data_IF_799643158246
#
_entry.id   IF_799643158246
#
_cell.length_a   1.000
_cell.length_b   1.000
_cell.length_c   1.000
_cell.angle_alpha   90.00
_cell.angle_beta   90.00
_cell.angle_gamma   90.00
#
_symmetry.space_group_name_H-M   'P 1'
#
loop_
_entity.id
_entity.type
_entity.pdbx_description
1 polymer ?
#
# COMPACT_ATOMS: atom_id res chain seq x y z
N UNK A 1 14.93 -15.02 1.54
CA UNK A 1 15.67 -15.31 0.46
C UNK A 1 14.42 -14.30 -0.40
N UNK A 2 14.76 -13.61 -1.55
CA UNK A 2 13.77 -13.08 -2.49
C UNK A 2 12.97 -14.01 -3.31
N UNK A 3 11.60 -14.23 -3.25
CA UNK A 3 11.23 -15.33 -4.61
C UNK A 3 11.76 -14.50 -5.39
N UNK A 4 12.15 -15.12 -6.93
CA UNK A 4 12.19 -15.17 -8.42
C UNK A 4 10.93 -14.92 -8.77
N UNK A 5 10.49 -14.49 -10.18
CA UNK A 5 9.86 -14.13 -11.38
C UNK A 5 8.94 -15.24 -11.23
N UNK A 6 9.20 -16.74 -11.34
CA UNK A 6 8.98 -18.03 -11.48
C UNK A 6 8.32 -17.98 -10.09
N UNK A 7 9.02 -18.25 -8.93
CA UNK A 7 8.39 -18.56 -7.63
C UNK A 7 7.56 -17.95 -7.37
N UNK A 8 7.01 -16.39 -7.95
CA UNK A 8 6.14 -15.51 -7.35
C UNK A 8 4.89 -15.77 -8.14
N UNK A 9 5.30 -16.35 -9.66
CA UNK A 9 3.95 -17.17 -10.29
C UNK A 9 3.79 -18.17 -10.09
N UNK A 10 4.52 -19.20 -9.70
CA UNK A 10 3.90 -20.75 -9.17
C UNK A 10 3.17 -20.36 -7.55
N UNK A 11 3.45 -19.67 -6.63
CA UNK A 11 2.73 -19.39 -5.54
C UNK A 11 1.40 -18.33 -5.95
N UNK A 12 1.19 -17.54 -6.97
CA UNK A 12 0.17 -17.22 -6.99
C UNK A 12 -0.87 -18.17 -7.67
N UNK A 13 -0.50 -18.74 -8.65
CA UNK A 13 -0.97 -20.15 -9.26
C UNK A 13 -1.45 -21.20 -8.20
N UNK A 14 -0.45 -21.29 -7.44
CA UNK A 14 -1.08 -22.06 -6.05
C UNK A 14 -1.83 -21.45 -4.61
N UNK A 15 -2.14 -20.55 -5.58
CA UNK A 15 -3.25 -19.62 -4.33
C UNK A 15 -2.63 -19.41 -2.64
N UNK A 16 -1.19 -20.07 -3.01
CA UNK A 16 -0.55 -19.24 -1.51
C UNK A 16 -0.35 -17.78 -1.55
N UNK A 17 -0.04 -17.28 -2.72
CA UNK A 17 -0.38 -15.63 -2.69
C UNK A 17 -1.42 -15.37 -3.47
N UNK A 18 -2.63 -14.53 -2.94
CA UNK A 18 -3.76 -13.99 -3.13
C UNK A 18 -3.47 -13.09 -4.00
N UNK A 19 -3.81 -12.95 -5.06
CA UNK A 19 -3.81 -11.64 -5.72
C UNK A 19 -5.19 -11.39 -6.42
N UNK A 20 -6.04 -10.35 -6.11
CA UNK A 20 -7.16 -9.78 -6.60
C UNK A 20 -7.90 -8.50 -7.24
N UNK A 21 -7.95 -8.24 -8.50
CA UNK A 21 -7.83 -9.16 -9.32
C UNK A 21 -6.50 -10.14 -9.87
N UNK A 22 -6.69 -10.66 -10.64
CA UNK A 22 -5.74 -11.74 -11.15
C UNK A 22 -4.66 -10.95 -11.61
N UNK A 23 -3.30 -11.05 -11.93
CA UNK A 23 -2.40 -9.91 -12.03
C UNK A 23 -2.12 -10.62 -13.44
N UNK A 24 -2.25 -9.64 -14.61
CA UNK A 24 -1.34 -9.98 -15.87
C UNK A 24 0.01 -10.00 -15.81
N UNK A 25 0.85 -11.47 -15.80
CA UNK A 25 2.19 -11.73 -15.59
C UNK A 25 2.62 -11.76 -16.71
N UNK A 26 2.27 -10.90 -17.96
CA UNK A 26 3.01 -10.09 -19.42
C UNK A 26 3.77 -8.69 -18.88
N UNK A 27 2.86 -8.33 -18.17
CA UNK A 27 2.88 -6.99 -18.04
C UNK A 27 3.48 -6.21 -16.55
N UNK A 28 2.83 -7.54 -15.20
CA UNK A 28 2.79 -6.47 -13.88
C UNK A 28 4.54 -7.89 -13.36
N UNK A 29 4.47 -8.74 -14.00
CA UNK A 29 5.93 -9.80 -13.65
C UNK A 29 6.78 -8.90 -13.43
N UNK A 30 7.70 -8.76 -12.65
CA UNK A 30 9.36 -8.08 -12.96
C UNK A 30 10.08 -9.58 -12.72
N UNK A 31 11.69 -9.17 -12.84
CA UNK A 31 12.50 -10.70 -12.21
C UNK A 31 12.51 -11.19 -10.91
N UNK A 32 12.25 -10.34 -10.22
CA UNK A 32 11.95 -11.05 -8.65
C UNK A 32 10.53 -9.56 -7.71
N UNK A 33 10.00 -9.37 -8.90
CA UNK A 33 8.36 -8.56 -8.19
C UNK A 33 7.55 -8.50 -8.92
N UNK A 34 6.36 -8.74 -8.29
CA UNK A 34 5.00 -8.18 -8.82
C UNK A 34 4.27 -6.73 -8.81
N UNK A 35 4.21 -6.14 -9.93
CA UNK A 35 3.66 -4.77 -10.16
C UNK A 35 2.41 -4.81 -9.52
N UNK A 36 1.47 -3.57 -8.93
CA UNK A 36 0.43 -3.59 -8.69
C UNK A 36 -0.41 -2.11 -8.72
N UNK A 37 -1.47 -2.33 -8.88
CA UNK A 37 -1.85 -1.02 -9.83
C UNK A 37 -2.98 0.20 -9.00
N UNK A 38 -2.43 1.44 -9.55
CA UNK A 38 -3.25 2.83 -8.46
C UNK A 38 -5.20 2.18 -8.60
N UNK A 39 -5.41 2.21 -7.82
CA UNK A 39 -6.97 2.49 -7.63
C UNK A 39 -7.50 3.61 -7.67
N UNK A 40 -8.86 3.71 -7.42
CA UNK A 40 -9.52 4.81 -7.86
C UNK A 40 -9.70 5.56 -6.24
N UNK A 41 -9.18 5.33 -5.56
CA UNK A 41 -9.18 5.63 -3.80
C UNK A 41 -8.44 6.63 -3.61
N UNK A 42 -8.47 7.61 -3.59
CA UNK A 42 -7.51 8.44 -2.24
C UNK A 42 -8.00 9.30 -1.08
N UNK A 43 -7.02 9.80 -0.44
CA UNK A 43 -7.19 10.45 0.84
C UNK A 43 -6.64 11.81 1.05
N UNK A 44 -6.86 13.02 0.66
CA UNK A 44 -6.08 14.08 1.52
C UNK A 44 -6.33 14.68 2.68
N UNK A 45 -5.44 15.76 3.29
CA UNK A 45 -5.55 16.10 4.54
C UNK A 45 -6.33 17.36 4.27
N UNK A 46 -6.76 17.33 5.25
CA UNK A 46 -7.67 18.61 5.80
C UNK A 46 -6.63 19.63 6.72
N UNK A 47 -5.54 20.22 6.35
CA UNK A 47 -4.47 20.82 7.41
C UNK A 47 -5.63 22.43 8.09
N UNK A 48 -6.10 22.86 7.28
CA UNK A 48 -6.71 24.31 8.02
C UNK A 48 -7.39 23.65 9.19
N UNK A 49 -8.40 22.73 9.40
CA UNK A 49 -8.93 21.95 10.36
C UNK A 49 -8.55 21.99 12.07
N UNK A 50 -7.11 21.83 12.17
CA UNK A 50 -6.76 21.33 13.40
C UNK A 50 -5.26 22.05 13.07
N UNK A 51 -5.11 21.94 14.21
CA UNK A 51 -3.34 22.98 14.51
C UNK A 51 -2.19 22.45 14.35
N UNK A 52 -2.77 20.68 15.01
CA UNK A 52 -1.87 19.67 14.63
C UNK A 52 -2.51 18.33 15.15
N UNK A 53 -1.68 17.30 15.16
CA UNK A 53 -1.89 16.04 15.06
C UNK A 53 -1.17 15.82 16.69
N UNK A 54 -2.41 15.27 17.54
CA UNK A 54 -2.31 14.88 18.98
C UNK A 54 -2.13 13.18 18.89
N UNK A 55 -1.13 12.05 18.87
CA UNK A 55 -1.55 10.78 18.91
C UNK A 55 -2.28 10.42 20.23
N UNK A 56 -2.17 11.08 20.91
CA UNK A 56 -3.25 10.55 22.38
C UNK A 56 -4.84 10.47 22.23
N UNK A 57 -4.79 11.54 21.41
CA UNK A 57 -6.71 11.65 21.31
C UNK A 57 -6.77 11.21 19.85
N UNK A 58 -5.87 10.59 18.76
CA UNK A 58 -6.18 9.80 17.64
C UNK A 58 -6.33 10.85 16.78
N UNK A 59 -6.90 9.43 15.67
CA UNK A 59 -7.32 10.66 14.02
C UNK A 59 -8.94 11.52 14.68
N UNK A 60 -8.49 12.70 14.29
CA UNK A 60 -10.32 13.29 14.47
C UNK A 60 -10.47 12.58 12.65
N UNK A 61 -12.08 12.53 12.38
CA UNK A 61 -12.56 12.26 11.21
C UNK A 61 -12.35 13.55 9.93
N UNK A 62 -12.32 14.22 10.77
CA UNK A 62 -11.87 15.83 9.96
C UNK A 62 -10.99 15.38 9.35
N UNK A 63 -9.40 15.47 10.14
CA UNK A 63 -8.13 15.47 9.39
C UNK A 63 -7.93 15.37 8.16
N UNK A 64 -9.06 14.06 7.39
CA UNK A 64 -8.82 13.79 5.96
C UNK A 64 -10.23 13.42 5.28
N UNK A 65 -9.88 13.29 4.25
CA UNK A 65 -11.20 13.29 3.27
C UNK A 65 -10.92 12.11 2.81
N UNK A 66 -11.88 11.32 2.40
CA UNK A 66 -12.21 10.46 0.97
C UNK A 66 -12.05 11.23 -0.15
N UNK A 67 -11.37 10.73 -1.46
CA UNK A 67 -11.86 11.29 -2.88
C UNK A 67 -11.65 10.21 -3.44
N UNK A 68 -12.88 10.08 -4.57
CA UNK A 68 -12.81 8.83 -5.54
C UNK A 68 -12.96 9.69 -6.94
N UNK A 69 -12.01 9.48 -7.69
CA UNK A 69 -12.00 9.65 -8.95
C UNK A 69 -12.23 8.87 -9.84
N UNK A 70 -13.06 8.92 -11.33
CA UNK A 70 -13.13 8.00 -11.51
C UNK A 70 -11.93 7.51 -12.94
N UNK A 71 -12.45 6.06 -13.42
CA UNK A 71 -11.14 5.34 -14.42
C UNK A 71 -10.86 6.23 -15.70
N UNK A 72 -9.13 6.87 -15.64
CA UNK A 72 -8.96 7.60 -16.86
C UNK A 72 -8.76 9.11 -16.00
N UNK A 73 -9.32 8.97 -15.52
CA UNK A 73 -9.20 10.74 -15.05
C UNK A 73 -7.97 10.86 -13.71
N UNK A 74 -6.90 11.63 -14.00
CA UNK A 74 -5.47 11.79 -12.83
C UNK A 74 -6.40 12.38 -11.47
N UNK A 75 -5.57 11.61 -10.92
CA UNK A 75 -5.32 12.53 -9.54
C UNK A 75 -3.88 13.15 -9.45
N UNK A 76 -4.04 14.56 -9.18
CA UNK A 76 -2.50 15.52 -9.21
C UNK A 76 -2.06 15.28 -8.13
N UNK A 77 -0.83 15.12 -7.48
CA UNK A 77 -0.36 15.36 -6.41
C UNK A 77 0.59 16.37 -6.36
N UNK A 78 0.02 17.45 -5.37
CA UNK A 78 1.04 18.53 -5.65
C UNK A 78 1.99 18.25 -4.93
N UNK A 79 3.70 19.36 -5.18
CA UNK A 79 4.28 19.60 -4.57
C UNK A 79 4.26 20.03 -3.13
N UNK A 80 4.95 18.72 -2.42
CA UNK A 80 5.04 18.96 -1.29
C UNK A 80 3.83 18.20 -0.20
N UNK A 81 2.91 17.97 -1.41
CA UNK A 81 1.57 16.85 -0.56
C UNK A 81 1.73 15.57 -0.72
N UNK A 82 1.13 15.08 0.85
CA UNK A 82 0.90 13.77 1.14
C UNK A 82 -0.47 13.19 0.77
N UNK A 83 -0.60 12.50 0.03
CA UNK A 83 -1.97 11.55 0.17
C UNK A 83 -1.91 10.36 0.32
N UNK A 84 -3.20 9.75 0.85
CA UNK A 84 -3.36 8.35 0.97
C UNK A 84 -3.95 7.65 -0.35
N UNK A 85 -3.25 7.09 -0.61
CA UNK A 85 -4.41 6.04 -1.89
C UNK A 85 -3.93 4.79 -1.80
N UNK A 86 -4.66 3.88 -2.51
CA UNK A 86 -4.95 2.69 -2.60
C UNK A 86 -4.28 1.56 -3.74
N UNK A 87 -3.96 0.41 -3.45
CA UNK A 87 -3.93 -0.24 -4.92
C UNK A 87 -5.21 -1.13 -4.81
N UNK A 88 -5.50 -1.06 -6.39
CA UNK A 88 -6.17 -1.92 -7.03
C UNK A 88 -6.63 -3.50 -6.29
N UNK A 89 -5.45 -3.90 -6.73
CA UNK A 89 -5.38 -5.21 -6.19
C UNK A 89 -5.28 -5.38 -4.49
N UNK A 90 -6.19 -6.70 -4.08
CA UNK A 90 -6.48 -7.21 -3.00
C UNK A 90 -5.12 -8.23 -2.74
N UNK A 91 -3.98 -8.36 -1.94
CA UNK A 91 -3.47 -9.16 -1.45
C UNK A 91 -3.45 -9.88 -0.45
N UNK A 92 -3.25 -11.46 -0.28
CA UNK A 92 -3.11 -12.35 0.91
C UNK A 92 -2.18 -12.66 0.88
N UNK A 93 -1.31 -12.88 1.81
CA UNK A 93 -0.05 -13.49 2.26
C UNK A 93 -0.59 -15.06 3.35
N UNK A 94 0.33 -16.10 3.30
CA UNK A 94 0.33 -17.20 4.18
C UNK A 94 1.38 -16.75 5.32
N UNK A 95 1.21 -17.64 6.52
CA UNK A 95 1.62 -17.10 7.81
C UNK A 95 2.82 -17.32 7.97
N UNK A 96 3.55 -18.17 6.62
CA UNK A 96 5.26 -17.98 6.46
C UNK A 96 5.77 -17.48 5.28
N UNK A 97 5.09 -16.39 5.14
CA UNK A 97 5.78 -15.43 4.19
C UNK A 97 5.41 -14.00 4.53
N UNK A 98 6.59 -12.84 4.24
CA UNK A 98 6.18 -11.41 4.30
C UNK A 98 6.15 -10.73 2.76
N UNK A 99 5.64 -9.58 2.65
CA UNK A 99 6.35 -9.09 1.27
C UNK A 99 6.73 -7.34 1.95
N UNK A 100 7.42 -7.35 0.65
CA UNK A 100 7.78 -5.85 0.81
C UNK A 100 7.00 -4.68 -0.48
N UNK A 101 6.41 -3.57 -0.06
CA UNK A 101 6.48 -3.00 -1.20
C UNK A 101 7.23 -1.66 -1.50
N UNK A 102 7.77 -1.80 -2.95
CA UNK A 102 8.77 -1.04 -3.66
C UNK A 102 8.13 -0.29 -4.39
N UNK A 103 8.88 1.27 -4.14
CA UNK A 103 8.82 1.98 -5.25
C UNK A 103 9.00 1.58 -6.92
N UNK A 104 8.15 2.53 -7.71
CA UNK A 104 8.66 2.28 -9.12
C UNK A 104 9.63 2.84 -9.64
N UNK A 105 11.08 2.53 -9.79
CA UNK A 105 11.98 3.46 -10.26
C UNK A 105 11.90 4.63 -11.11
N UNK A 106 11.06 4.49 -12.29
CA UNK A 106 10.81 5.45 -13.05
C UNK A 106 9.32 6.57 -12.59
N UNK A 107 8.72 6.39 -11.11
CA UNK A 107 8.01 7.31 -10.39
C UNK A 107 8.93 7.98 -9.57
N UNK A 108 9.83 7.29 -9.00
CA UNK A 108 10.94 8.03 -7.69
C UNK A 108 12.13 9.33 -8.55
N UNK A 109 12.42 8.64 -10.15
CA UNK A 109 13.06 9.82 -11.01
C UNK A 109 12.15 10.90 -11.05
N UNK A 110 10.93 11.04 -10.98
CA UNK A 110 10.03 12.63 -10.96
C UNK A 110 9.37 12.66 -9.72
N UNK A 111 10.10 12.50 -8.97
CA UNK A 111 9.92 12.82 -7.64
C UNK A 111 8.63 12.08 -6.37
N UNK A 112 8.22 11.40 -6.84
CA UNK A 112 6.64 10.60 -6.41
C UNK A 112 7.59 9.24 -5.49
N UNK A 113 7.44 9.39 -4.36
CA UNK A 113 7.17 8.33 -3.06
C UNK A 113 6.01 7.76 -2.97
N UNK A 114 6.09 6.30 -2.76
CA UNK A 114 4.78 5.03 -3.12
C UNK A 114 4.58 4.78 -1.37
N UNK A 115 5.92 4.92 -0.63
CA UNK A 115 5.18 4.94 0.73
C UNK A 115 6.72 5.60 2.00
N UNK A 116 5.84 6.20 2.92
CA UNK A 116 6.87 7.29 3.59
C UNK A 116 7.94 6.18 4.54
N UNK A 117 7.15 4.83 5.40
CA UNK A 117 8.07 4.62 6.35
C UNK A 117 7.27 2.88 6.84
N UNK A 118 6.41 2.47 6.51
CA UNK A 118 5.95 1.38 6.81
C UNK A 118 5.85 0.43 5.21
N UNK A 119 6.82 -0.17 4.67
CA UNK A 119 7.17 -1.26 3.43
C UNK A 119 6.68 -2.46 3.62
N UNK A 120 6.75 -2.92 4.99
CA UNK A 120 6.59 -4.51 5.29
C UNK A 120 5.62 -4.23 5.37
N UNK A 121 4.81 -5.93 4.39
CA UNK A 121 3.40 -6.76 4.59
C UNK A 121 3.54 -7.70 5.40
N UNK A 122 3.18 -8.14 6.63
CA UNK A 122 3.31 -9.05 7.58
C UNK A 122 2.13 -10.38 7.04
N UNK A 123 2.84 -11.35 7.43
CA UNK A 123 2.81 -12.65 7.25
C UNK A 123 1.13 -12.98 8.05
N UNK A 124 -0.14 -13.21 6.86
CA UNK A 124 -1.13 -13.81 7.10
C UNK A 124 -1.91 -11.94 7.01
N UNK A 125 -1.56 -11.04 6.17
CA UNK A 125 -1.50 -10.27 5.63
C UNK A 125 -3.21 -10.30 5.05
N UNK A 126 -4.04 -9.66 4.80
CA UNK A 126 -5.50 -9.65 3.73
C UNK A 126 -5.99 -8.76 3.75
N UNK A 127 -5.79 -7.80 2.94
CA UNK A 127 -6.40 -6.29 2.21
C UNK A 127 -5.91 -5.42 0.80
N UNK A 128 -6.42 -4.32 0.53
CA UNK A 128 -5.91 -3.65 -0.43
C UNK A 128 -4.67 -3.08 0.63
N UNK A 129 -3.43 -2.64 -0.01
CA UNK A 129 -2.60 -1.62 0.35
C UNK A 129 -2.63 -0.12 0.39
N UNK A 130 -2.48 0.25 1.36
CA UNK A 130 -2.84 2.18 1.02
C UNK A 130 -1.33 1.78 0.67
N UNK A 131 -0.91 3.44 0.09
CA UNK A 131 -0.08 3.96 -0.37
C UNK A 131 0.50 5.20 -0.03
N UNK A 132 1.05 5.76 0.63
CA UNK A 132 1.43 7.14 1.54
C UNK A 132 1.99 7.85 0.09
N UNK A 133 1.04 8.28 -0.75
CA UNK A 133 1.69 9.17 -1.82
C UNK A 133 2.24 10.13 -1.79
N UNK A 134 3.74 10.80 -2.00
CA UNK A 134 4.18 11.75 -1.81
C UNK A 134 4.79 12.04 -3.07
N UNK A 135 4.65 13.63 -3.08
CA UNK A 135 5.59 14.70 -4.41
C UNK A 135 6.08 15.73 -3.64
N UNK A 136 8.01 15.20 -4.00
CA UNK A 136 9.21 16.05 -3.56
C UNK A 136 9.56 16.89 -4.89
N UNK A 137 9.02 16.53 -5.72
CA UNK A 137 9.28 17.66 -6.98
C UNK A 137 8.97 18.60 -6.72
N UNK A 138 9.33 19.52 -7.97
CA UNK A 138 8.31 20.90 -7.61
C UNK A 138 7.30 21.48 -8.92
N UNK A 139 6.81 20.49 -9.28
CA UNK A 139 5.75 19.90 -10.53
C UNK A 139 5.18 19.39 -10.14
N UNK A 140 3.89 19.63 -10.28
CA UNK A 140 2.06 18.74 -9.90
C UNK A 140 2.98 17.71 -10.46
N UNK A 141 2.16 16.48 -9.77
CA UNK A 141 2.55 15.20 -10.94
C UNK A 141 0.81 14.43 -11.02
N UNK A 142 0.27 14.16 -12.15
CA UNK A 142 -0.93 13.24 -12.85
C UNK A 142 -0.43 12.02 -12.43
N UNK A 143 -1.84 11.35 -11.43
CA UNK A 143 -1.44 9.54 -11.26
C UNK A 143 -2.76 9.41 -11.93
N UNK A 144 -2.97 8.16 -12.57
CA UNK A 144 -4.11 7.65 -13.31
C UNK A 144 -4.16 6.28 -12.57
N UNK A 145 -5.63 5.89 -12.14
CA UNK A 145 -6.33 4.71 -11.92
C UNK A 145 -6.17 3.71 -12.81
N UNK A 146 -5.36 2.37 -12.57
CA UNK A 146 -5.01 1.07 -13.32
C UNK A 146 -3.65 1.35 -13.57
N UNK A 147 -2.90 2.69 -13.27
CA UNK A 147 -1.06 2.41 -13.80
C UNK A 147 -0.54 1.74 -13.33
N UNK A 148 0.62 0.99 -12.54
CA UNK A 148 1.24 0.34 -11.89
C UNK A 148 2.01 1.56 -11.16
N UNK A 149 2.12 1.40 -9.92
CA UNK A 149 2.64 2.47 -9.25
C UNK A 149 3.42 2.04 -8.56
N UNK A 150 3.55 0.82 -7.81
CA UNK A 150 4.28 0.04 -6.52
C UNK A 150 4.59 -1.57 -7.50
N UNK A 151 5.40 -2.41 -6.48
CA UNK A 151 5.94 -3.34 -6.38
C UNK A 151 5.86 -4.13 -5.38
N UNK A 152 5.55 -5.84 -5.59
CA UNK A 152 5.96 -6.27 -4.38
C UNK A 152 6.71 -6.92 -4.37
N UNK A 153 7.82 -7.44 -3.76
CA UNK A 153 9.13 -8.18 -3.60
C UNK A 153 8.26 -9.15 -2.23
N UNK A 154 8.77 -10.54 -2.61
CA UNK A 154 8.11 -11.75 -1.52
C UNK A 154 9.06 -12.16 -0.80
N UNK A 155 9.31 -12.66 0.28
CA UNK A 155 10.50 -13.49 1.02
C UNK A 155 9.80 -14.47 2.01
N UNK A 156 10.39 -15.50 1.98
CA UNK A 156 9.49 -16.84 2.63
C UNK A 156 10.42 -16.45 4.26
N UNK A 157 9.51 -17.02 5.26
CA UNK A 157 10.46 -16.37 6.74
C UNK A 157 10.61 -17.54 7.35
N UNK A 158 11.70 -18.05 8.20
CA UNK A 158 12.38 -18.77 8.44
C UNK A 158 11.69 -20.13 9.01
N UNK A 159 10.76 -19.70 10.18
CA UNK A 159 9.68 -20.65 10.17
C UNK A 159 7.81 -19.74 9.78
N UNK A 160 7.17 -20.31 9.92
CA UNK A 160 5.60 -19.69 9.95
C UNK A 160 5.47 -18.78 11.54
N UNK A 161 5.33 -17.66 11.22
CA UNK A 161 4.35 -16.52 12.15
C UNK A 161 3.45 -17.24 13.47
N UNK A 162 4.52 -17.36 14.64
CA UNK A 162 3.89 -18.03 15.85
C UNK A 162 1.90 -17.78 15.84
N UNK A 163 2.17 -15.61 15.56
CA UNK A 163 0.89 -15.44 15.32
C UNK A 163 1.22 -14.24 14.20
N UNK A 164 0.69 -14.76 13.44
CA UNK A 164 0.11 -13.97 11.92
C UNK A 164 -0.58 -12.91 12.33
N UNK A 165 -0.74 -12.09 11.25
CA UNK A 165 -1.70 -10.72 11.42
C UNK A 165 -2.86 -10.87 11.66
N UNK A 166 -3.24 -11.28 10.62
CA UNK A 166 -4.89 -11.88 11.33
C UNK A 166 -5.20 -12.32 12.37
N UNK A 167 -4.78 -12.94 13.42
CA UNK A 167 -4.73 -13.13 14.84
C UNK A 167 -4.51 -12.57 15.42
N UNK A 168 -3.26 -11.32 15.09
CA UNK A 168 -3.03 -10.44 16.43
C UNK A 168 -4.11 -9.50 16.73
N UNK A 169 -4.47 -9.22 18.06
CA UNK A 169 -5.54 -8.51 18.36
C UNK A 169 -5.10 -7.51 18.71
N UNK A 170 -3.85 -6.83 18.29
CA UNK A 170 -3.22 -5.30 18.41
C UNK A 170 -3.43 -5.00 16.57
N UNK A 171 -3.52 -5.98 15.69
CA UNK A 171 -3.84 -5.65 14.38
C UNK A 171 -4.33 -4.52 13.75
N UNK A 172 -4.40 -3.62 13.02
CA UNK A 172 -5.34 -2.37 13.08
C UNK A 172 -5.73 -2.40 11.76
N UNK A 173 -5.20 -2.88 10.25
CA UNK A 173 -5.26 -3.15 8.91
C UNK A 173 -5.77 -4.22 8.48
N UNK A 174 -6.20 -5.28 9.19
CA UNK A 174 -6.98 -6.58 8.69
C UNK A 174 -7.99 -6.05 7.79
N UNK A 175 -8.17 -6.51 6.93
CA UNK A 175 -9.42 -6.58 5.40
C UNK A 175 -9.69 -5.43 4.77
N UNK A 176 -9.06 -4.59 5.11
CA UNK A 176 -8.72 -3.13 4.78
C UNK A 176 -9.08 -2.68 3.66
N UNK A 177 -10.15 -2.06 3.08
CA UNK A 177 -10.45 -1.26 1.65
C UNK A 177 -10.53 -0.31 1.36
N UNK A 178 -9.84 0.06 0.21
CA UNK A 178 -9.65 2.02 -0.11
C UNK A 178 -8.76 2.37 0.33
N UNK A 179 -8.65 4.05 0.70
CA UNK A 179 -7.83 4.37 1.68
C UNK A 179 -7.83 5.03 2.90
N UNK A 180 -7.85 3.72 3.63
CA UNK A 180 -8.05 3.89 5.14
C UNK A 180 -6.77 4.94 5.66
N UNK A 181 -7.51 5.78 6.86
CA UNK A 181 -7.02 6.57 7.46
C UNK A 181 -6.55 5.77 8.76
N UNK A 182 -5.38 6.64 9.06
CA UNK A 182 -4.62 6.17 10.25
C UNK A 182 -5.50 5.73 11.18
N UNK A 183 -4.96 4.50 12.24
CA UNK A 183 -5.62 4.17 13.38
C UNK A 183 -4.81 4.65 14.11
N UNK A 184 -3.76 4.80 14.31
CA UNK A 184 -2.91 5.61 15.67
C UNK A 184 -4.18 6.11 16.70
N UNK A 185 -3.71 5.53 18.02
CA UNK A 185 -4.18 5.66 19.03
C UNK A 185 -3.28 5.96 20.25
N UNK A 186 -3.45 5.60 21.22
CA UNK A 186 -2.90 6.12 22.97
C UNK A 186 -2.07 4.38 23.01
N UNK A 187 -2.99 3.49 21.74
CA UNK A 187 -2.40 2.04 22.51
C UNK A 187 -1.04 2.02 21.47
N UNK A 188 -0.61 2.90 20.62
CA UNK A 188 1.03 2.93 19.99
C UNK A 188 1.82 3.71 20.93
N UNK A 189 1.21 4.59 22.40
CA UNK A 189 2.19 4.98 22.98
C UNK A 189 3.53 3.88 23.82
N UNK A 190 2.94 2.85 23.92
CA UNK A 190 3.57 1.81 25.25
C UNK A 190 2.45 1.85 26.12
#
# INVERSE_FOLDING_TARGET
MLLSDRDIKENVKKKRIIVKPAPNFKTQLGPCSLDLRLGCDFRVFEYTSTPYIDIKKGMSAELTRPIRVEKNVPFTVQPGELVLATTEEWIELPDNMAARLEGRSSLGRIGIIVHATAQLIPPGWKGNLVLELSNIARLPVALYPGMRVCALSFEELSSPAAIPYYKNKTSKYINQKGSVASRIDKRDLG
#
